data_IF_317377489261
#
_entry.id   IF_317377489261
#
_cell.length_a   1.000
_cell.length_b   1.000
_cell.length_c   1.000
_cell.angle_alpha   90.00
_cell.angle_beta   90.00
_cell.angle_gamma   90.00
#
_symmetry.space_group_name_H-M   'P 1'
#
loop_
_entity.id
_entity.type
_entity.pdbx_description
1 polymer ?
#
# COMPACT_ATOMS: atom_id res chain seq x y z
N UNK A 1 -17.29 -1.90 4.66
CA UNK A 1 -16.64 -1.63 3.79
C UNK A 1 -16.98 -0.68 2.85
N UNK A 2 -16.53 0.22 2.07
CA UNK A 2 -16.52 1.04 1.35
C UNK A 2 -15.72 1.07 0.34
N UNK A 3 -16.02 1.58 -0.84
CA UNK A 3 -14.84 1.87 -2.15
C UNK A 3 -15.14 2.75 -3.26
N UNK A 4 -14.08 3.34 -3.90
CA UNK A 4 -14.18 4.66 -3.98
C UNK A 4 -13.15 4.72 -5.12
N UNK A 5 -13.24 5.13 -6.34
CA UNK A 5 -12.45 5.21 -7.24
C UNK A 5 -11.31 6.66 -6.75
N UNK A 6 -10.61 6.21 -6.51
CA UNK A 6 -9.37 7.08 -6.25
C UNK A 6 -8.87 8.24 -7.44
N UNK A 7 -9.03 9.85 -6.81
CA UNK A 7 -8.72 10.63 -7.89
C UNK A 7 -8.36 11.66 -6.98
N UNK A 8 -8.14 12.85 -7.52
CA UNK A 8 -7.21 14.20 -6.84
C UNK A 8 -8.53 14.33 -5.77
N UNK A 9 -9.41 14.66 -5.42
CA UNK A 9 -10.22 14.83 -4.60
C UNK A 9 -9.55 14.21 -3.35
N UNK A 10 -9.19 12.84 -3.26
CA UNK A 10 -8.79 12.40 -2.07
C UNK A 10 -7.05 12.92 -1.89
N UNK A 11 -6.53 13.98 -2.56
CA UNK A 11 -5.45 14.17 -1.57
C UNK A 11 -5.27 14.81 -0.41
N UNK A 12 -6.54 15.41 0.03
CA UNK A 12 -6.52 15.58 1.45
C UNK A 12 -6.50 14.37 2.55
N UNK A 13 -7.31 13.85 1.92
CA UNK A 13 -7.15 12.48 2.82
C UNK A 13 -6.17 11.58 2.35
N UNK A 14 -5.55 11.49 1.67
CA UNK A 14 -4.26 10.43 1.36
C UNK A 14 -2.54 11.40 1.75
N UNK A 15 -2.58 12.37 1.26
CA UNK A 15 -1.55 13.15 1.47
C UNK A 15 -1.01 13.03 2.73
N UNK A 16 -1.63 13.43 4.13
CA UNK A 16 -1.02 13.36 5.11
C UNK A 16 -0.72 11.71 6.23
N UNK A 17 -1.45 10.80 5.15
CA UNK A 17 -1.13 9.17 5.60
C UNK A 17 0.03 8.83 4.87
N UNK A 18 0.22 9.16 3.40
CA UNK A 18 1.79 8.75 2.67
C UNK A 18 2.74 9.44 3.66
N UNK A 19 2.69 10.70 3.86
CA UNK A 19 3.86 11.37 4.75
C UNK A 19 4.12 10.36 5.61
N UNK A 20 3.29 10.00 6.24
CA UNK A 20 3.52 9.40 7.75
C UNK A 20 4.11 8.20 7.61
N UNK A 21 4.19 7.43 6.23
CA UNK A 21 5.16 6.12 5.92
C UNK A 21 6.42 6.51 5.77
N UNK A 22 7.67 5.83 6.48
CA UNK A 22 8.65 6.80 6.08
C UNK A 22 10.08 5.91 5.83
N UNK A 23 9.44 4.68 5.09
CA UNK A 23 9.75 4.25 4.20
C UNK A 23 9.54 4.65 2.56
N UNK A 24 11.13 4.73 2.49
CA UNK A 24 11.44 5.64 1.08
C UNK A 24 11.28 5.34 -0.28
N UNK A 25 9.66 4.45 -0.32
CA UNK A 25 9.41 3.79 -1.91
C UNK A 25 8.22 4.78 -2.30
N UNK A 26 7.95 4.72 -3.87
CA UNK A 26 7.52 5.66 -4.67
C UNK A 26 6.31 5.36 -4.90
N UNK A 27 5.94 4.05 -4.20
CA UNK A 27 4.46 3.75 -4.27
C UNK A 27 3.62 4.60 -3.32
N UNK A 28 4.40 5.18 -1.97
CA UNK A 28 3.86 6.13 -1.42
C UNK A 28 3.99 7.17 -1.64
N UNK A 29 4.25 8.04 -3.29
CA UNK A 29 4.02 9.24 -3.51
C UNK A 29 2.27 9.66 -3.96
N UNK A 30 2.00 10.64 -3.27
CA UNK A 30 0.76 10.73 -4.31
C UNK A 30 0.78 11.36 -5.46
N UNK A 31 1.75 11.75 -6.03
CA UNK A 31 1.91 12.48 -7.56
C UNK A 31 1.79 10.58 -8.42
N UNK A 32 2.75 9.92 -7.87
CA UNK A 32 3.11 8.96 -8.47
C UNK A 32 1.52 8.15 -8.25
N UNK A 33 0.87 7.46 -7.33
CA UNK A 33 0.10 6.88 -7.40
C UNK A 33 -1.45 7.93 -8.42
N UNK A 34 -1.43 9.21 -8.08
CA UNK A 34 -2.52 9.66 -8.99
C UNK A 34 -1.90 10.05 -10.69
N UNK A 35 -0.49 9.69 -10.99
CA UNK A 35 -0.55 9.52 -12.07
C UNK A 35 -0.58 8.15 -13.08
N UNK A 36 -0.48 6.99 -11.93
CA UNK A 36 -1.12 6.07 -12.73
C UNK A 36 -2.55 5.28 -12.09
N UNK A 37 -3.59 5.94 -11.63
CA UNK A 37 -4.23 5.65 -11.11
C UNK A 37 -5.18 4.84 -11.81
N UNK A 38 -5.51 5.64 -13.30
CA UNK A 38 -6.21 4.63 -14.43
C UNK A 38 -5.29 2.97 -14.44
N UNK A 39 -4.34 3.11 -14.83
CA UNK A 39 -3.51 1.93 -15.02
C UNK A 39 -3.55 0.89 -13.69
N UNK A 40 -3.40 1.14 -12.94
CA UNK A 40 -4.06 0.32 -11.72
C UNK A 40 -5.11 0.26 -11.12
N UNK A 41 -6.00 0.90 -11.43
CA UNK A 41 -7.46 1.28 -11.14
C UNK A 41 -7.64 1.61 -9.42
N UNK A 42 -6.89 1.94 -9.22
CA UNK A 42 -6.52 2.51 -8.21
C UNK A 42 -7.99 2.48 -6.95
N UNK A 43 -8.54 2.48 -6.03
CA UNK A 43 -9.78 2.55 -5.07
C UNK A 43 -9.44 2.94 -3.92
N UNK A 44 -10.02 3.96 -3.29
CA UNK A 44 -9.96 3.66 -1.82
C UNK A 44 -10.66 2.95 -1.06
N UNK A 45 -10.03 2.05 -0.17
CA UNK A 45 -11.27 1.01 0.72
C UNK A 45 -10.95 1.20 2.26
N UNK A 46 -12.12 1.48 2.61
CA UNK A 46 -12.55 1.98 3.74
C UNK A 46 -13.29 0.52 4.44
N UNK A 47 -12.76 0.94 5.75
CA UNK A 47 -12.95 -0.14 6.57
C UNK A 47 -13.09 0.09 8.59
N UNK A 48 -14.44 0.50 8.92
CA UNK A 48 -14.37 0.82 10.20
C UNK A 48 -13.69 2.80 10.28
N UNK A 49 -12.25 2.36 10.87
CA UNK A 49 -11.37 3.80 10.60
C UNK A 49 -10.46 3.41 10.10
N UNK A 50 -10.39 2.89 9.87
CA UNK A 50 -9.18 2.77 8.73
C UNK A 50 -9.28 2.61 7.24
N UNK A 51 -8.07 2.87 6.17
CA UNK A 51 -8.24 3.44 5.51
C UNK A 51 -6.60 2.25 4.78
N UNK A 52 -7.22 2.29 3.05
CA UNK A 52 -6.40 1.55 2.32
C UNK A 52 -6.41 1.81 1.10
N UNK A 53 -5.58 1.53 0.24
CA UNK A 53 -5.33 1.57 -1.63
C UNK A 53 -5.34 -0.01 -1.87
N UNK A 54 -6.63 0.05 -3.07
CA UNK A 54 -6.25 -1.51 -3.73
C UNK A 54 -5.59 -1.06 -5.18
N UNK A 55 -4.95 -1.82 -6.06
CA UNK A 55 -5.00 -1.69 -7.15
C UNK A 55 -4.77 -3.01 -7.77
N UNK A 56 -4.47 -2.93 -9.14
CA UNK A 56 -4.32 -4.08 -9.75
C UNK A 56 -2.95 -3.96 -10.75
N UNK A 57 -1.99 -4.84 -10.32
CA UNK A 57 -0.67 -4.97 -10.48
C UNK A 57 -0.61 -5.40 -12.52
N UNK A 58 0.45 -4.53 -12.86
CA UNK A 58 0.45 -5.33 -14.85
C UNK A 58 0.32 -6.59 -14.96
N UNK A 59 0.92 -8.02 -14.01
CA UNK A 59 0.16 -9.47 -14.29
C UNK A 59 -1.58 -9.53 -13.84
N UNK A 60 -1.84 -8.01 -13.52
CA UNK A 60 -3.39 -8.56 -13.18
C UNK A 60 -3.82 -8.95 -12.35
N UNK A 61 -3.18 -9.35 -10.69
CA UNK A 61 -2.96 -9.31 -9.38
C UNK A 61 -3.70 -8.34 -9.10
N UNK A 62 -4.41 -8.45 -8.29
CA UNK A 62 -5.71 -7.69 -7.39
C UNK A 62 -4.59 -7.37 -6.16
N UNK A 63 -3.88 -6.26 -5.57
CA UNK A 63 -3.65 -6.35 -4.53
C UNK A 63 -4.10 -5.12 -3.27
N UNK A 64 -3.79 -5.04 -1.92
CA UNK A 64 -4.16 -4.36 -0.95
C UNK A 64 -2.56 -3.67 -0.36
N UNK A 65 -3.09 -1.95 -0.51
CA UNK A 65 -1.74 -1.68 -0.30
C UNK A 65 -1.98 -1.05 1.13
N UNK A 66 -1.47 -1.39 2.20
CA UNK A 66 -1.69 -0.44 3.76
C UNK A 66 -0.76 0.73 3.77
N UNK A 67 -1.81 1.64 3.73
CA UNK A 67 -1.50 3.65 4.19
C UNK A 67 -0.75 4.05 5.55
N UNK A 68 -0.08 2.44 6.48
CA UNK A 68 0.33 2.87 7.69
C UNK A 68 1.06 1.90 7.61
N UNK A 69 2.17 2.61 8.67
CA UNK A 69 2.99 1.53 9.09
C UNK A 69 2.55 0.21 9.92
N UNK A 70 2.97 -0.84 9.19
CA UNK A 70 2.58 -2.02 10.22
C UNK A 70 2.87 -2.31 11.27
N UNK A 71 4.06 -1.44 12.01
CA UNK A 71 4.51 -1.66 13.19
C UNK A 71 4.39 -0.90 14.39
N UNK A 72 3.37 0.13 13.50
CA UNK A 72 2.76 1.16 14.80
C UNK A 72 1.55 0.91 14.92
N UNK A 73 0.72 -0.25 14.89
CA UNK A 73 -0.90 -0.67 15.08
C UNK A 73 -1.13 -2.06 14.77
N UNK A 74 -1.35 -3.14 15.29
CA UNK A 74 -1.78 -4.46 15.40
C UNK A 74 -3.10 -4.39 15.11
N UNK A 75 -3.75 -3.50 15.11
CA UNK A 75 -5.18 -3.29 15.12
C UNK A 75 -5.25 -2.64 13.68
N UNK A 76 -4.85 -2.12 12.90
CA UNK A 76 -4.61 -1.77 11.50
C UNK A 76 -4.12 -3.21 11.08
N UNK A 77 -3.08 -3.94 11.38
CA UNK A 77 -2.90 -4.64 10.62
C UNK A 77 -3.05 -5.84 10.83
N UNK A 78 -4.20 -6.60 11.57
CA UNK A 78 -5.05 -7.31 11.86
C UNK A 78 -5.92 -7.20 11.02
N UNK A 79 -6.77 -5.55 11.11
CA UNK A 79 -7.66 -5.51 9.59
C UNK A 79 -7.63 -5.50 8.40
N UNK A 80 -6.20 -5.25 7.92
CA UNK A 80 -5.46 -4.97 6.66
C UNK A 80 -5.62 -6.76 6.36
N UNK A 81 -5.08 -7.60 6.78
CA UNK A 81 -4.80 -8.90 6.77
C UNK A 81 -6.66 -9.38 6.74
N UNK A 82 -7.74 -9.30 7.45
CA UNK A 82 -8.98 -9.96 7.23
C UNK A 82 -9.71 -8.71 6.00
N UNK A 83 -9.59 -8.01 5.72
CA UNK A 83 -9.71 -7.50 4.34
C UNK A 83 -9.07 -8.21 3.28
N UNK A 84 -7.84 -8.91 2.90
CA UNK A 84 -6.93 -9.07 2.00
C UNK A 84 -7.67 -10.52 1.94
N UNK A 85 -8.02 -11.44 2.94
CA UNK A 85 -8.50 -12.87 3.21
C UNK A 85 -10.14 -12.65 2.72
N UNK A 86 -10.73 -11.77 2.92
CA UNK A 86 -12.14 -11.89 2.97
C UNK A 86 -12.43 -10.81 1.39
N UNK A 87 -11.50 -10.63 0.74
CA UNK A 87 -12.23 -9.87 -0.39
C UNK A 87 -11.34 -9.82 -1.73
N UNK A 88 -10.99 -11.46 -1.84
CA UNK A 88 -10.09 -11.92 -3.03
C UNK A 88 -9.01 -10.94 -3.42
N UNK A 89 -8.47 -10.82 -2.85
CA UNK A 89 -6.79 -9.65 -2.81
C UNK A 89 -5.77 -11.22 -2.97
N UNK A 90 -5.37 -10.52 -4.07
CA UNK A 90 -4.06 -11.81 -4.42
C UNK A 90 -3.01 -11.31 -3.13
N UNK A 91 -2.90 -10.06 -3.72
CA UNK A 91 -1.50 -10.21 -2.21
C UNK A 91 -1.39 -8.73 -1.78
N UNK A 92 -0.72 -8.66 -0.69
CA UNK A 92 -0.77 -7.10 -0.16
C UNK A 92 0.56 -6.49 -0.46
N UNK A 93 0.72 -5.48 -1.25
CA UNK A 93 1.63 -4.84 -1.66
C UNK A 93 1.69 -3.24 -1.68
N UNK A 94 2.64 -2.40 -1.28
CA UNK A 94 4.33 -2.81 -1.04
C UNK A 94 4.09 -3.15 0.40
N UNK A 95 5.12 -3.87 0.57
CA UNK A 95 5.24 -4.11 1.90
C UNK A 95 7.11 -4.42 1.90
N UNK A 96 7.30 -3.19 2.93
CA UNK A 96 8.89 -3.36 3.02
C UNK A 96 9.21 -4.01 4.47
N UNK A 97 11.11 -4.72 3.78
CA UNK A 97 11.23 -5.38 5.00
C UNK A 97 11.06 -5.11 6.19
N UNK A 98 11.16 -3.55 6.86
CA UNK A 98 10.90 -3.33 8.15
C UNK A 98 9.79 -3.55 8.68
N UNK A 99 8.46 -3.88 7.71
CA UNK A 99 7.34 -4.30 8.74
C UNK A 99 6.95 -5.81 8.59
N UNK A 100 8.26 -7.13 7.78
CA UNK A 100 7.51 -8.39 7.71
C UNK A 100 7.78 -9.18 9.08
N UNK A 101 8.29 -8.12 10.23
CA UNK A 101 8.04 -8.61 11.27
C UNK A 101 6.48 -8.58 11.96
N UNK A 102 5.78 -7.60 11.72
CA UNK A 102 4.10 -7.54 12.24
C UNK A 102 3.40 -8.59 11.26
N UNK A 103 4.18 -9.26 10.26
CA UNK A 103 3.19 -10.45 9.15
C UNK A 103 3.90 -11.45 9.76
N UNK A 104 4.91 -11.94 10.30
CA UNK A 104 5.13 -13.23 10.72
C UNK A 104 4.22 -14.43 11.67
N UNK A 105 3.56 -13.76 12.20
CA UNK A 105 2.01 -14.71 12.85
C UNK A 105 1.19 -15.48 11.65
N UNK A 106 0.84 -14.59 10.57
CA UNK A 106 0.40 -14.85 9.42
C UNK A 106 0.01 -15.83 8.60
N UNK A 107 1.18 -16.58 8.12
CA UNK A 107 1.69 -17.48 7.45
C UNK A 107 1.44 -17.24 6.31
N UNK A 108 2.00 -16.04 5.78
CA UNK A 108 2.21 -15.47 4.63
C UNK A 108 3.14 -15.90 3.47
N UNK A 109 3.49 -16.34 2.27
CA UNK A 109 4.43 -16.50 1.64
C UNK A 109 5.04 -14.97 1.10
N UNK A 110 6.66 -14.87 1.12
CA UNK A 110 6.67 -13.71 1.15
C UNK A 110 7.62 -13.42 -0.36
N UNK A 111 7.36 -12.85 -1.34
CA UNK A 111 8.35 -12.45 -2.83
C UNK A 111 8.97 -11.56 -3.04
N UNK A 112 9.50 -11.11 -3.88
CA UNK A 112 10.64 -9.60 -4.28
C UNK A 112 10.61 -10.11 -5.92
N UNK A 113 10.91 -8.84 -6.11
CA UNK A 113 11.38 -8.69 -8.23
C UNK A 113 12.30 -7.38 -7.39
N UNK A 114 13.35 -7.94 -8.27
CA UNK A 114 14.48 -7.16 -8.27
C UNK A 114 14.01 -5.56 -9.37
N UNK A 115 13.28 -6.13 -10.37
CA UNK A 115 12.86 -5.27 -11.09
C UNK A 115 12.07 -3.99 -10.48
N UNK A 116 10.99 -4.58 -9.31
CA UNK A 116 10.19 -3.60 -8.42
C UNK A 116 11.34 -2.35 -7.45
N UNK A 117 12.67 -2.57 -7.08
CA UNK A 117 13.35 -1.58 -6.29
C UNK A 117 13.32 -0.31 -6.92
N UNK A 118 13.30 0.36 -5.64
CA UNK A 118 13.39 1.65 -5.75
C UNK A 118 15.09 2.05 -5.64
N UNK A 119 15.65 3.25 -6.99
CA UNK A 119 16.72 3.62 -6.57
C UNK A 119 16.98 4.94 -6.07
N UNK A 120 17.89 4.91 -4.66
CA UNK A 120 17.79 5.73 -3.78
C UNK A 120 19.24 6.76 -4.16
N UNK A 121 19.11 8.05 -4.35
CA UNK A 121 20.06 8.83 -4.69
C UNK A 121 20.44 10.25 -3.39
N UNK A 122 21.74 10.07 -2.54
CA UNK A 122 21.33 11.50 -1.88
C UNK A 122 21.98 13.04 -2.53
N UNK A 123 21.49 13.54 -2.49
CA UNK A 123 21.35 14.92 -3.12
C UNK A 123 23.03 15.53 -3.85
N UNK A 124 23.69 15.17 -2.49
CA UNK A 124 24.62 15.45 -3.06
C UNK A 124 25.38 15.17 -3.73
N UNK A 125 24.92 13.97 -4.78
CA UNK A 125 25.82 13.16 -5.80
C UNK A 125 25.32 13.78 -7.00
N UNK A 126 24.12 14.74 -7.00
CA UNK A 126 24.07 15.13 -8.33
C UNK A 126 24.45 17.13 -8.40
#
# INVERSE_FOLDING_TARGET
MQREFFDYSHRTLLAPLLQNIKVPLSEYCFANLYFFRNTHKYEIVTSGKFCFLSGVSYDKQRYLMPLQDLTESDEYTRELIRIGKEEDYDMIFPIPDEWLDSLKEWDFYYDHMEQDSDYLYTVDKM
#
